data_IF_117210099781
#
_entry.id   IF_117210099781
#
_cell.length_a   1.000
_cell.length_b   1.000
_cell.length_c   1.000
_cell.angle_alpha   90.00
_cell.angle_beta   90.00
_cell.angle_gamma   90.00
#
_symmetry.space_group_name_H-M   'P 1'
#
loop_
_entity.id
_entity.type
_entity.pdbx_description
1 polymer ?
#
# COMPACT_ATOMS: atom_id res chain seq x y z
N UNK A 1 -8.40 -1.97 15.12
CA UNK A 1 -7.08 -0.94 14.38
C UNK A 1 -6.68 -0.28 15.38
N UNK A 2 -5.10 -0.52 15.82
CA UNK A 2 -4.60 -0.03 17.03
C UNK A 2 -4.15 1.58 16.59
N UNK A 3 -4.41 2.59 17.47
CA UNK A 3 -4.07 4.18 17.57
C UNK A 3 -2.94 4.23 16.62
N UNK A 4 -1.86 3.75 16.75
CA UNK A 4 -0.97 3.92 15.89
C UNK A 4 -0.94 3.29 14.46
N UNK A 5 -1.80 2.70 13.81
CA UNK A 5 -1.82 2.23 12.65
C UNK A 5 -2.79 3.26 11.97
N UNK A 6 -3.73 3.82 12.44
CA UNK A 6 -4.81 5.36 12.08
C UNK A 6 -3.65 6.42 11.81
N UNK A 7 -2.90 6.30 12.79
CA UNK A 7 -1.69 8.03 12.28
C UNK A 7 -0.89 7.97 11.32
N UNK A 8 -0.40 6.63 11.59
CA UNK A 8 0.31 6.13 10.10
C UNK A 8 -0.61 6.63 8.33
N UNK A 9 -1.36 5.93 8.60
CA UNK A 9 -2.55 6.09 7.45
C UNK A 9 -3.16 7.45 7.09
N UNK A 10 -3.44 8.21 8.16
CA UNK A 10 -3.36 9.85 8.10
C UNK A 10 -2.08 10.49 7.80
N UNK A 11 -1.35 10.17 7.76
CA UNK A 11 0.36 10.88 7.61
C UNK A 11 0.28 9.98 6.09
N UNK A 12 -0.46 9.23 5.78
CA UNK A 12 0.43 9.01 4.61
C UNK A 12 -1.21 9.94 3.71
N UNK A 13 -1.66 9.60 4.01
CA UNK A 13 -3.08 10.60 3.34
C UNK A 13 -2.52 12.08 3.16
N UNK A 14 -2.26 12.48 4.13
CA UNK A 14 -1.70 13.95 3.87
C UNK A 14 -0.38 14.40 2.96
N UNK A 15 1.00 13.50 3.19
CA UNK A 15 1.63 13.10 1.78
C UNK A 15 1.12 12.83 0.53
N UNK A 16 0.38 12.22 0.54
CA UNK A 16 -0.47 11.74 -0.66
C UNK A 16 -1.55 13.67 -1.34
N UNK A 17 -1.99 13.97 -0.67
CA UNK A 17 -2.69 15.26 -1.08
C UNK A 17 -1.55 16.33 -1.08
N UNK A 18 -0.37 16.35 -0.47
CA UNK A 18 0.45 17.03 -0.69
C UNK A 18 1.22 17.07 -1.85
N UNK A 19 1.46 16.04 -2.37
CA UNK A 19 2.24 15.57 -3.51
C UNK A 19 1.08 15.76 -4.59
N UNK A 20 -0.16 15.66 -4.37
CA UNK A 20 -1.30 16.15 -6.02
C UNK A 20 -1.17 17.76 -5.67
N UNK A 21 -1.00 18.70 -4.62
CA UNK A 21 -1.47 20.20 -4.92
C UNK A 21 -0.19 20.56 -5.32
N UNK A 22 1.16 19.87 -5.37
CA UNK A 22 2.30 19.99 -5.46
C UNK A 22 2.08 20.54 -7.63
N UNK A 23 1.67 18.88 -7.88
CA UNK A 23 1.44 18.39 -9.03
C UNK A 23 0.63 19.51 -9.96
N UNK A 24 -0.61 19.62 -9.25
CA UNK A 24 -1.56 20.89 -9.46
C UNK A 24 -0.89 22.32 -9.76
N UNK A 25 -0.26 22.60 -8.82
CA UNK A 25 0.47 23.93 -8.72
C UNK A 25 1.51 24.31 -9.98
N UNK A 26 2.66 23.14 -10.30
CA UNK A 26 3.32 23.14 -10.68
C UNK A 26 3.02 23.01 -12.62
N UNK A 27 1.59 21.78 -12.76
CA UNK A 27 0.53 22.21 -13.98
C UNK A 27 0.32 23.29 -14.41
N UNK A 28 -0.19 24.28 -13.16
CA UNK A 28 -0.82 25.74 -13.32
C UNK A 28 0.46 26.40 -13.84
N UNK A 29 1.22 26.50 -13.20
CA UNK A 29 2.41 27.09 -13.28
C UNK A 29 3.16 27.39 -14.72
N UNK A 30 3.46 25.46 -15.61
CA UNK A 30 3.65 25.43 -17.02
C UNK A 30 2.56 25.97 -18.12
N UNK A 31 1.55 26.26 -17.57
CA UNK A 31 0.11 27.29 -18.11
C UNK A 31 0.40 28.17 -18.56
N UNK A 32 1.05 28.36 -17.43
CA UNK A 32 1.29 30.74 -17.11
C UNK A 32 2.65 30.71 -17.70
N UNK A 33 3.56 29.78 -17.93
CA UNK A 33 4.51 30.04 -18.70
C UNK A 33 4.99 31.04 -20.03
N UNK A 34 5.34 31.86 -19.61
CA UNK A 34 5.48 33.72 -21.05
C UNK A 34 6.53 32.41 -21.89
N UNK A 35 7.76 31.81 -21.81
CA UNK A 35 8.77 31.44 -22.00
C UNK A 35 9.25 30.28 -22.23
N UNK A 36 10.08 29.41 -22.94
CA UNK A 36 9.81 28.43 -24.14
C UNK A 36 10.82 27.76 -23.02
N UNK A 37 12.33 28.51 -22.43
CA UNK A 37 13.03 28.03 -21.43
C UNK A 37 12.59 27.72 -20.21
N UNK A 38 11.19 28.58 -19.31
CA UNK A 38 10.88 28.69 -18.28
C UNK A 38 9.87 27.84 -18.09
N UNK A 39 8.94 27.22 -19.05
CA UNK A 39 8.39 26.36 -19.50
C UNK A 39 9.16 24.77 -19.48
N UNK A 40 10.29 24.71 -20.16
CA UNK A 40 10.68 23.16 -20.23
C UNK A 40 11.42 23.22 -18.81
N UNK A 41 11.85 23.91 -17.86
CA UNK A 41 12.57 24.11 -16.56
C UNK A 41 11.04 23.43 -15.91
N UNK A 42 9.63 23.74 -15.62
CA UNK A 42 8.58 23.41 -15.45
C UNK A 42 8.07 22.25 -15.45
N UNK A 43 8.71 22.20 -16.90
CA UNK A 43 7.40 20.28 -17.42
C UNK A 43 8.85 19.37 -16.51
N UNK A 44 9.93 19.26 -16.51
CA UNK A 44 11.28 18.78 -15.89
C UNK A 44 10.72 18.66 -14.12
N UNK A 45 10.32 20.07 -13.28
CA UNK A 45 10.05 19.73 -12.15
C UNK A 45 8.62 18.77 -12.05
N UNK A 46 7.39 19.26 -13.20
CA UNK A 46 6.26 18.27 -12.83
C UNK A 46 6.63 16.91 -13.56
N UNK A 47 7.39 16.66 -14.29
CA UNK A 47 7.67 15.30 -14.19
C UNK A 47 7.99 14.09 -13.08
N UNK A 48 9.67 15.16 -12.38
CA UNK A 48 9.96 14.47 -10.96
C UNK A 48 8.47 14.22 -10.26
N UNK A 49 7.81 15.74 -9.82
CA UNK A 49 6.75 15.23 -8.93
C UNK A 49 5.92 14.88 -8.92
N UNK A 50 5.30 14.31 -10.18
CA UNK A 50 4.60 12.61 -10.91
C UNK A 50 5.35 11.96 -10.61
N UNK A 51 6.14 11.42 -10.55
CA UNK A 51 6.91 10.16 -10.26
C UNK A 51 7.29 10.07 -8.84
N UNK A 52 7.47 11.17 -8.17
CA UNK A 52 6.54 11.06 -6.89
C UNK A 52 5.31 10.70 -6.14
N UNK A 53 4.37 11.36 -7.04
CA UNK A 53 3.11 11.16 -6.48
C UNK A 53 2.67 9.92 -6.65
N UNK A 54 3.55 9.08 -8.18
CA UNK A 54 3.24 7.59 -8.40
C UNK A 54 3.26 7.06 -7.41
N UNK A 55 5.18 6.99 -7.09
CA UNK A 55 5.83 6.15 -5.50
C UNK A 55 4.36 5.97 -4.57
N UNK A 56 4.30 7.63 -3.92
CA UNK A 56 3.54 7.46 -2.72
C UNK A 56 1.81 6.99 -2.91
N UNK A 57 1.44 6.98 -4.47
CA UNK A 57 0.24 5.91 -5.18
C UNK A 57 0.33 4.81 -5.04
N UNK A 58 1.69 4.05 -5.11
CA UNK A 58 1.42 2.91 -5.37
C UNK A 58 1.23 2.04 -4.25
N UNK A 59 0.47 1.34 -4.82
CA UNK A 59 -0.13 0.38 -3.48
C UNK A 59 0.92 -0.62 -3.06
N UNK A 60 1.08 -0.66 -1.56
CA UNK A 60 2.23 -1.73 -1.00
C UNK A 60 2.58 -2.89 -1.83
N UNK A 61 3.53 -3.35 -2.44
CA UNK A 61 3.69 -4.17 -3.33
C UNK A 61 3.49 -5.29 -2.12
N UNK A 62 1.97 -5.93 -2.18
CA UNK A 62 1.04 -7.18 -1.83
C UNK A 62 2.49 -7.66 -0.33
N UNK A 63 1.94 -7.67 0.96
CA UNK A 63 2.93 -8.46 1.73
C UNK A 63 3.43 -9.39 1.74
N UNK A 64 5.33 -9.86 1.75
CA UNK A 64 5.38 -10.91 1.87
C UNK A 64 4.57 -11.23 3.26
N UNK A 65 4.41 -12.49 2.60
CA UNK A 65 3.58 -13.30 3.86
C UNK A 65 3.37 -13.19 4.85
N UNK A 66 2.69 -12.04 5.31
CA UNK A 66 2.56 -11.40 6.86
C UNK A 66 1.55 -13.02 7.39
N UNK A 67 2.47 -13.91 8.05
CA UNK A 67 1.92 -14.98 8.88
C UNK A 67 1.27 -14.32 9.81
N UNK A 68 0.05 -14.00 10.27
CA UNK A 68 -1.13 -13.16 10.70
C UNK A 68 -0.95 -14.24 12.09
N UNK A 69 -0.07 -13.82 13.03
CA UNK A 69 0.32 -14.26 14.03
C UNK A 69 -1.43 -14.03 15.13
N UNK A 70 -1.89 -15.13 14.69
CA UNK A 70 -3.38 -14.93 14.86
C UNK A 70 -3.45 -14.98 16.65
N UNK A 71 -3.33 -13.52 17.06
CA UNK A 71 -3.47 -13.34 18.38
C UNK A 71 -4.32 -13.16 19.08
N UNK A 72 -5.73 -13.96 18.82
CA UNK A 72 -6.94 -14.07 19.06
C UNK A 72 -7.51 -15.26 19.88
N UNK A 73 -7.72 -15.93 21.19
CA UNK A 73 -8.28 -17.27 21.30
C UNK A 73 -8.55 -17.99 20.37
N UNK A 74 -9.76 -17.50 19.90
CA UNK A 74 -10.62 -17.99 19.12
C UNK A 74 -9.53 -18.61 17.71
N UNK A 75 -8.46 -17.35 17.43
CA UNK A 75 -7.95 -17.92 16.00
C UNK A 75 -6.84 -19.24 16.45
N UNK A 76 -6.14 -19.09 17.51
CA UNK A 76 -5.26 -20.37 18.16
C UNK A 76 -6.77 -21.55 18.23
N UNK A 77 -7.37 -21.55 18.97
CA UNK A 77 -8.41 -22.63 18.67
C UNK A 77 -8.98 -22.84 17.12
N UNK A 78 -9.00 -22.11 16.49
CA UNK A 78 -9.31 -22.04 15.10
C UNK A 78 -8.14 -23.25 14.33
N UNK A 79 -6.70 -22.90 14.96
CA UNK A 79 -6.14 -23.28 14.30
C UNK A 79 -5.12 -24.86 14.47
N UNK A 80 -5.68 -25.00 15.55
CA UNK A 80 -5.58 -25.93 16.69
C UNK A 80 -6.40 -27.21 15.74
N UNK A 81 -7.70 -26.52 15.51
CA UNK A 81 -8.45 -27.47 14.52
C UNK A 81 -8.47 -28.23 13.22
N UNK A 82 -8.15 -27.08 12.58
CA UNK A 82 -7.50 -27.19 11.28
C UNK A 82 -6.73 -28.41 11.18
N UNK A 83 -5.33 -28.18 12.13
CA UNK A 83 -3.74 -28.98 12.56
C UNK A 83 -4.98 -30.50 12.46
N UNK A 84 -5.72 -30.47 13.47
CA UNK A 84 -6.34 -31.63 14.10
C UNK A 84 -6.84 -32.32 12.80
N UNK A 85 -7.90 -31.56 11.99
CA UNK A 85 -8.15 -32.27 10.94
C UNK A 85 -7.28 -32.98 9.98
N UNK A 86 -6.53 -32.15 9.64
CA UNK A 86 -5.31 -32.19 8.66
C UNK A 86 -4.99 -34.02 8.99
N UNK A 87 -4.69 -33.71 10.32
CA UNK A 87 -4.00 -35.08 10.75
C UNK A 87 -4.69 -36.30 10.61
N UNK A 88 -5.96 -36.05 10.78
CA UNK A 88 -6.89 -36.95 10.84
C UNK A 88 -7.12 -37.40 9.36
N UNK A 89 -7.43 -36.18 8.25
CA UNK A 89 -7.17 -36.78 6.64
C UNK A 89 -5.71 -37.72 6.38
N UNK A 90 -4.45 -37.03 6.94
CA UNK A 90 -3.17 -37.95 6.22
C UNK A 90 -3.37 -39.36 6.78
N UNK A 91 -3.95 -39.40 8.33
CA UNK A 91 -3.95 -40.50 8.60
C UNK A 91 -5.31 -41.47 8.14
N UNK A 92 -6.27 -41.14 7.55
CA UNK A 92 -7.46 -41.78 6.93
C UNK A 92 -7.98 -41.48 5.32
N UNK A 93 -7.51 -40.64 5.08
CA UNK A 93 -7.42 -40.08 3.99
C UNK A 93 -7.07 -41.17 2.52
N UNK A 94 -6.06 -41.94 3.32
CA UNK A 94 -5.14 -43.27 1.76
C UNK A 94 -6.14 -43.79 2.49
N UNK A 95 -7.34 -44.14 2.27
CA UNK A 95 -7.86 -45.63 2.47
C UNK A 95 -9.43 -45.31 1.22
N UNK A 96 -9.47 -44.18 0.17
CA UNK A 96 -10.73 -44.27 -0.76
C UNK A 96 -9.72 -44.34 -1.76
N UNK A 97 -9.35 -45.21 -2.43
CA UNK A 97 -9.11 -45.74 -3.83
C UNK A 97 -9.39 -46.87 -4.54
#
# INVERSE_FOLDING_TARGET
>A
MRRGDMRRVREADLRLGAAMAEVEGLYAAVLRAGTSGRRRRLQAELSRAAGRLADLAAPPSAPRTRTVVRRSRWGRRRALAERGAERIVARYGRGAS
#
